data_IF_424938100249
#
_entry.id   IF_424938100249
#
_cell.length_a   1.000
_cell.length_b   1.000
_cell.length_c   1.000
_cell.angle_alpha   90.00
_cell.angle_beta   90.00
_cell.angle_gamma   90.00
#
_symmetry.space_group_name_H-M   'P 1'
#
loop_
_entity.id
_entity.type
_entity.pdbx_description
1 polymer ?
#
# COMPACT_ATOMS: atom_id res chain seq x y z
N UNK A 1 3.23 -3.24 -17.27
CA UNK A 1 1.45 -4.17 -16.90
C UNK A 1 0.91 -4.77 -18.24
N UNK A 2 0.33 -6.03 -18.25
CA UNK A 2 -0.20 -6.74 -19.38
C UNK A 2 -1.19 -7.45 -18.41
N UNK A 3 -3.10 -7.39 -18.71
CA UNK A 3 -3.90 -7.16 -17.52
C UNK A 3 -5.46 -7.83 -18.59
N UNK A 4 -5.13 -9.12 -18.89
CA UNK A 4 -6.54 -9.60 -19.19
C UNK A 4 -7.86 -9.74 -18.13
N UNK A 5 -8.95 -9.01 -17.68
CA UNK A 5 -8.98 -9.43 -16.98
C UNK A 5 -10.93 -10.24 -17.16
N UNK A 6 -11.35 -9.97 -18.52
CA UNK A 6 -12.41 -10.47 -19.27
C UNK A 6 -12.04 -11.65 -19.82
N UNK A 7 -10.88 -11.93 -19.99
CA UNK A 7 -10.91 -13.07 -20.87
C UNK A 7 -11.49 -12.82 -22.64
N UNK A 8 -11.43 -11.92 -23.13
CA UNK A 8 -12.34 -11.32 -24.06
C UNK A 8 -13.56 -11.31 -23.91
N UNK A 9 -14.48 -11.35 -22.95
CA UNK A 9 -15.97 -11.33 -23.03
C UNK A 9 -15.79 -10.13 -22.87
N UNK A 10 -17.49 -10.13 -23.63
CA UNK A 10 -17.80 -8.65 -23.48
C UNK A 10 -18.78 -8.25 -21.94
N UNK A 11 -18.28 -6.83 -21.43
CA UNK A 11 -18.98 -6.33 -20.63
C UNK A 11 -20.06 -5.19 -21.06
N UNK A 12 -21.16 -5.50 -20.64
CA UNK A 12 -22.40 -5.03 -20.73
C UNK A 12 -22.31 -4.50 -22.43
N UNK A 13 -21.93 -5.56 -22.81
CA UNK A 13 -22.15 -5.51 -24.53
C UNK A 13 -21.49 -4.62 -25.60
N UNK A 14 -20.31 -4.00 -24.55
CA UNK A 14 -18.69 -3.41 -24.98
C UNK A 14 -18.04 -4.81 -25.26
N UNK A 15 -17.38 -4.84 -26.11
CA UNK A 15 -15.97 -5.63 -26.52
C UNK A 15 -14.93 -5.18 -25.70
N UNK A 16 -14.81 -6.15 -24.70
CA UNK A 16 -13.50 -5.62 -23.97
C UNK A 16 -11.71 -5.98 -24.77
N UNK A 17 -10.52 -5.73 -24.32
CA UNK A 17 -9.55 -6.00 -24.97
C UNK A 17 -8.75 -5.68 -23.73
N UNK A 18 -7.10 -6.80 -23.90
CA UNK A 18 -6.85 -6.60 -22.93
C UNK A 18 -5.80 -5.15 -22.50
N UNK A 19 -6.13 -4.96 -21.05
CA UNK A 19 -5.21 -3.55 -21.11
C UNK A 19 -3.78 -3.76 -20.87
N UNK A 20 -3.15 -2.47 -21.49
CA UNK A 20 -1.59 -2.43 -20.89
C UNK A 20 -1.21 -1.31 -20.72
N UNK A 21 -0.16 -1.22 -19.89
CA UNK A 21 0.41 0.17 -19.12
C UNK A 21 1.94 -0.30 -19.38
N UNK A 22 2.91 0.65 -19.41
CA UNK A 22 4.37 0.99 -19.19
C UNK A 22 4.22 1.52 -17.90
N UNK A 23 4.95 1.36 -16.95
CA UNK A 23 5.31 2.01 -15.18
C UNK A 23 6.70 1.80 -14.96
N UNK A 24 6.98 2.95 -14.25
CA UNK A 24 8.23 3.00 -13.26
C UNK A 24 8.22 3.11 -11.98
N UNK A 25 9.26 2.96 -10.90
CA UNK A 25 9.07 2.79 -10.13
C UNK A 25 10.55 3.56 -9.52
N UNK A 26 10.33 4.50 -8.60
CA UNK A 26 11.62 5.54 -7.84
C UNK A 26 11.12 5.02 -6.05
N UNK A 27 12.94 4.57 -5.66
CA UNK A 27 12.44 4.38 -4.67
C UNK A 27 14.05 5.30 -3.91
N UNK A 28 14.01 5.42 -2.47
CA UNK A 28 15.20 6.14 -1.65
C UNK A 28 15.26 5.26 -0.28
N UNK A 29 16.52 4.88 0.03
CA UNK A 29 16.75 4.52 1.27
C UNK A 29 18.05 5.07 1.85
N UNK A 30 18.24 5.40 3.05
CA UNK A 30 18.98 6.03 4.45
C UNK A 30 18.54 5.52 5.26
N UNK A 31 20.02 5.14 5.70
CA UNK A 31 20.24 4.41 7.28
C UNK A 31 21.41 5.39 7.74
N UNK A 32 21.68 5.32 9.17
CA UNK A 32 22.66 5.98 10.04
C UNK A 32 22.40 5.24 11.60
N UNK A 33 23.38 5.01 11.97
CA UNK A 33 23.31 4.61 13.59
C UNK A 33 23.15 5.93 14.13
N UNK A 34 22.18 5.94 15.12
CA UNK A 34 22.32 7.03 16.29
C UNK A 34 22.14 6.63 17.46
N UNK A 35 22.29 7.26 18.63
CA UNK A 35 22.19 6.99 19.88
C UNK A 35 20.48 7.67 20.29
N UNK A 36 20.07 6.76 20.68
CA UNK A 36 18.66 6.74 21.75
C UNK A 36 18.59 5.74 22.87
N UNK A 37 17.87 6.89 23.97
CA UNK A 37 17.74 6.77 25.18
C UNK A 37 19.14 5.96 25.72
N UNK A 38 20.74 6.46 25.24
CA UNK A 38 21.80 5.88 25.81
C UNK A 38 22.43 4.24 25.08
N UNK A 39 21.58 4.23 23.88
CA UNK A 39 21.98 2.56 23.33
C UNK A 39 22.16 3.74 21.96
N UNK A 40 23.20 2.64 21.24
CA UNK A 40 23.09 2.49 19.80
C UNK A 40 22.02 1.90 19.03
N UNK A 41 21.65 2.63 18.23
CA UNK A 41 20.86 1.91 17.04
C UNK A 41 20.59 2.33 15.66
N UNK A 42 20.20 1.38 14.91
CA UNK A 42 20.55 1.84 13.40
C UNK A 42 18.91 2.30 12.90
N UNK A 43 18.88 3.47 12.46
CA UNK A 43 17.44 4.72 12.33
C UNK A 43 17.72 4.05 10.77
N UNK A 44 16.60 3.56 9.99
CA UNK A 44 16.31 3.54 8.71
C UNK A 44 15.19 4.74 8.37
N UNK A 45 15.51 5.16 7.07
CA UNK A 45 14.42 5.89 6.16
C UNK A 45 14.32 5.88 4.86
N UNK A 46 12.63 5.43 4.46
CA UNK A 46 12.81 4.58 3.32
C UNK A 46 11.88 5.73 2.38
N UNK A 47 11.85 5.87 0.85
CA UNK A 47 10.88 6.25 0.48
C UNK A 47 10.71 5.41 -0.89
N UNK A 48 9.15 5.81 -1.64
CA UNK A 48 8.91 4.35 -2.77
C UNK A 48 7.88 5.34 -3.51
N UNK A 49 7.86 5.56 -4.87
CA UNK A 49 6.70 6.22 -5.17
C UNK A 49 6.76 4.71 -6.51
N UNK A 50 5.62 3.94 -6.53
CA UNK A 50 5.86 2.60 -7.27
C UNK A 50 4.56 2.82 -8.47
N UNK A 51 4.84 2.53 -9.59
CA UNK A 51 3.49 2.40 -10.54
C UNK A 51 3.35 3.72 -10.94
N UNK A 52 4.34 4.64 -11.61
CA UNK A 52 4.48 5.91 -12.24
C UNK A 52 4.05 5.24 -13.55
N UNK A 53 3.05 5.20 -14.42
CA UNK A 53 2.78 4.90 -15.43
C UNK A 53 1.62 5.30 -16.39
N UNK A 54 1.70 4.76 -17.11
CA UNK A 54 0.24 5.32 -18.49
C UNK A 54 -0.93 4.62 -17.64
N UNK A 55 -2.27 5.82 -17.67
CA UNK A 55 -3.50 5.04 -17.67
C UNK A 55 -3.85 3.87 -18.70
N UNK A 56 -4.68 2.51 -18.02
CA UNK A 56 -4.59 1.53 -18.43
C UNK A 56 -6.67 1.35 -19.55
N UNK A 57 -6.62 1.17 -20.44
CA UNK A 57 -8.20 0.80 -20.94
C UNK A 57 -8.52 -0.55 -20.97
N UNK A 58 -9.47 -0.89 -20.76
CA UNK A 58 -9.77 -2.22 -21.00
C UNK A 58 -11.19 -2.56 -21.72
N UNK A 59 -11.36 -1.46 -22.58
CA UNK A 59 -12.22 -1.26 -23.69
C UNK A 59 -12.20 -0.20 -25.27
N UNK A 60 -12.59 -0.43 -25.98
CA UNK A 60 -11.85 0.71 -27.04
C UNK A 60 -12.56 2.03 -26.97
N UNK A 61 -12.77 2.91 -25.98
CA UNK A 61 -13.55 3.78 -25.23
C UNK A 61 -12.13 4.71 -24.99
N UNK A 62 -12.65 5.93 -25.11
CA UNK A 62 -11.66 7.08 -25.26
C UNK A 62 -11.01 7.20 -23.73
N UNK A 63 -11.90 6.48 -22.79
CA UNK A 63 -11.77 6.63 -21.14
C UNK A 63 -11.16 5.76 -20.98
N UNK A 64 -9.74 6.53 -20.28
CA UNK A 64 -8.49 5.20 -19.42
C UNK A 64 -8.79 5.86 -18.15
N UNK A 65 -8.38 4.46 -17.05
CA UNK A 65 -8.15 4.07 -15.77
C UNK A 65 -6.89 4.52 -15.33
N UNK A 66 -6.43 5.23 -14.03
CA UNK A 66 -5.05 5.10 -13.30
C UNK A 66 -4.79 3.72 -13.22
N UNK A 67 -3.48 3.54 -13.19
CA UNK A 67 -3.33 2.54 -12.62
C UNK A 67 -2.94 2.81 -10.89
N UNK A 68 -2.68 1.36 -9.93
CA UNK A 68 -2.49 1.79 -9.04
C UNK A 68 -0.69 2.85 -8.08
N UNK A 69 -1.47 4.22 -8.70
CA UNK A 69 0.45 4.44 -8.61
C UNK A 69 0.24 4.42 -6.79
N UNK A 70 1.29 4.20 -6.07
CA UNK A 70 1.31 4.12 -4.70
C UNK A 70 2.98 4.82 -4.48
N UNK A 71 2.49 5.91 -2.80
CA UNK A 71 3.42 6.35 -2.35
C UNK A 71 3.37 5.55 -1.06
N UNK A 72 5.12 5.28 -0.57
CA UNK A 72 5.14 4.53 0.79
C UNK A 72 6.25 5.19 1.38
N UNK A 73 6.08 5.72 2.39
CA UNK A 73 6.87 6.38 3.24
C UNK A 73 7.13 5.96 4.73
N UNK A 74 8.13 5.18 5.05
CA UNK A 74 8.40 4.59 6.31
C UNK A 74 9.55 4.50 6.92
N UNK A 75 9.52 4.48 8.22
CA UNK A 75 10.98 4.20 8.95
C UNK A 75 11.04 3.15 9.99
N UNK A 76 12.52 2.57 10.42
CA UNK A 76 12.45 1.93 11.08
C UNK A 76 13.64 2.28 12.06
N UNK A 77 13.64 1.34 13.19
CA UNK A 77 14.87 1.74 14.20
C UNK A 77 15.04 -0.05 14.61
N UNK A 78 16.28 -0.18 14.64
CA UNK A 78 16.99 -1.67 15.00
C UNK A 78 18.16 -1.61 16.37
N UNK A 79 18.22 -2.40 16.79
CA UNK A 79 18.86 -2.31 18.24
C UNK A 79 19.68 -3.99 18.32
N UNK A 80 20.88 -3.83 18.39
CA UNK A 80 21.61 -4.99 18.93
C UNK A 80 21.45 -5.23 20.57
N UNK A 81 20.75 -6.12 21.44
CA UNK A 81 20.84 -5.85 22.96
C UNK A 81 22.34 -6.66 23.48
N UNK A 82 22.82 -7.61 22.68
CA UNK A 82 23.96 -8.45 22.51
C UNK A 82 24.10 -9.13 21.69
N UNK A 83 25.20 -9.74 21.42
CA UNK A 83 25.83 -10.75 19.84
C UNK A 83 24.88 -11.82 19.33
N UNK A 84 23.76 -12.20 20.45
CA UNK A 84 22.76 -12.97 19.79
C UNK A 84 21.39 -12.30 19.46
N UNK A 85 20.42 -11.16 20.34
CA UNK A 85 19.56 -10.58 20.50
C UNK A 85 19.57 -9.28 19.62
N UNK A 86 18.43 -9.24 18.60
CA UNK A 86 18.70 -8.08 17.48
C UNK A 86 16.97 -8.01 17.62
N UNK A 87 16.53 -6.92 17.58
CA UNK A 87 15.27 -6.12 17.63
C UNK A 87 15.11 -5.22 16.57
N UNK A 88 13.69 -4.98 15.93
CA UNK A 88 13.31 -3.54 14.74
C UNK A 88 12.07 -3.06 15.05
N UNK A 89 11.73 -2.23 14.98
CA UNK A 89 10.19 -1.91 15.11
C UNK A 89 10.07 -0.37 13.30
N UNK A 90 9.66 -1.11 12.83
CA UNK A 90 9.04 -0.17 11.81
C UNK A 90 7.54 0.23 11.87
N UNK A 91 7.42 1.48 11.09
CA UNK A 91 6.09 2.40 10.49
C UNK A 91 6.38 2.47 9.33
N UNK A 92 5.05 2.07 8.64
CA UNK A 92 4.93 2.85 7.34
C UNK A 92 4.29 3.78 6.74
N UNK A 93 3.53 4.73 5.99
CA UNK A 93 2.59 5.07 5.57
C UNK A 93 2.21 4.95 4.31
N UNK A 94 0.89 4.29 3.58
CA UNK A 94 0.75 4.13 2.32
C UNK A 94 -0.21 5.09 1.99
N UNK A 95 0.05 5.95 0.75
CA UNK A 95 -1.47 6.67 0.19
C UNK A 95 -1.46 6.30 -1.33
N UNK A 96 -2.67 6.16 -2.24
CA UNK A 96 -2.74 5.72 -3.56
C UNK A 96 -2.76 6.86 -3.80
N UNK A 97 -1.73 7.67 -4.63
CA UNK A 97 -1.77 9.18 -6.00
C UNK A 97 -2.28 8.90 -7.52
N UNK A 98 -3.64 8.59 -6.86
CA UNK A 98 -4.59 8.71 -8.09
C UNK A 98 -6.03 9.86 -7.84
N UNK A 99 -6.52 10.00 -8.89
CA UNK A 99 -7.59 11.10 -8.42
C UNK A 99 -8.89 10.33 -7.31
N UNK A 100 -9.44 10.54 -6.52
CA UNK A 100 -10.47 10.54 -5.84
C UNK A 100 -11.62 10.47 -6.66
N UNK A 101 -12.87 9.85 -6.74
CA UNK A 101 -13.71 9.79 -6.95
C UNK A 101 -14.78 10.96 -6.96
N UNK A 102 -14.45 11.79 -7.59
CA UNK A 102 -16.09 12.89 -7.33
C UNK A 102 -17.70 12.51 -6.99
N UNK A 103 -18.12 13.33 -6.20
CA UNK A 103 -19.66 13.19 -6.21
C UNK A 103 -20.26 13.94 -7.09
N UNK A 104 -21.21 13.61 -7.74
CA UNK A 104 -22.04 13.62 -9.23
C UNK A 104 -23.59 14.00 -9.36
N UNK A 105 -23.97 15.27 -9.30
CA UNK A 105 -25.40 15.25 -9.31
C UNK A 105 -26.40 14.58 -10.24
N UNK A 106 -27.41 14.70 -10.20
CA UNK A 106 -28.30 13.85 -11.29
C UNK A 106 -27.88 13.95 -12.81
N UNK A 107 -27.42 15.63 -12.94
CA UNK A 107 -26.82 15.95 -14.21
C UNK A 107 -25.90 15.44 -14.72
N UNK A 108 -24.89 14.83 -13.76
CA UNK A 108 -23.37 14.40 -14.59
C UNK A 108 -22.47 15.13 -14.13
N UNK A 109 -22.98 16.35 -13.58
CA UNK A 109 -21.93 17.55 -13.01
C UNK A 109 -21.27 17.29 -11.48
N UNK A 110 -20.20 17.71 -11.63
CA UNK A 110 -19.07 17.78 -10.12
C UNK A 110 -19.73 18.35 -9.60
N UNK A 111 -20.45 17.81 -8.06
CA UNK A 111 -20.74 19.08 -6.81
C UNK A 111 -19.76 18.86 -6.00
N UNK A 112 -18.89 17.85 -5.69
CA UNK A 112 -17.73 17.91 -4.73
C UNK A 112 -16.36 17.03 -5.04
N UNK A 113 -15.47 17.48 -4.50
CA UNK A 113 -14.21 16.83 -5.38
C UNK A 113 -13.54 17.69 -6.53
N UNK A 114 -13.05 16.94 -7.47
CA UNK A 114 -12.08 17.60 -8.28
C UNK A 114 -12.40 16.49 -9.71
N UNK A 115 -12.45 16.69 -11.07
CA UNK A 115 -12.46 16.18 -12.07
C UNK A 115 -11.09 15.29 -12.22
N UNK A 116 -11.70 14.07 -11.89
CA UNK A 116 -10.20 12.85 -12.49
C UNK A 116 -9.86 12.22 -13.53
N UNK A 117 -10.50 12.99 -14.79
CA UNK A 117 -9.99 13.07 -16.01
C UNK A 117 -8.87 13.75 -16.57
N UNK A 118 -7.99 13.97 -15.37
CA UNK A 118 -6.33 14.49 -15.75
C UNK A 118 -5.09 13.80 -16.38
N UNK A 119 -4.32 14.27 -16.24
CA UNK A 119 -3.07 13.68 -16.70
C UNK A 119 -2.66 12.94 -15.57
N UNK A 120 -1.70 11.96 -15.79
CA UNK A 120 -0.96 11.13 -14.48
C UNK A 120 -0.37 12.25 -13.95
N UNK A 121 0.51 13.18 -14.15
CA UNK A 121 1.21 14.17 -13.24
C UNK A 121 0.61 15.21 -12.20
N UNK A 122 -0.35 15.33 -12.96
CA UNK A 122 -1.67 15.83 -12.36
C UNK A 122 -2.54 15.30 -11.39
N UNK A 123 -2.73 14.04 -11.73
CA UNK A 123 -3.60 13.03 -10.90
C UNK A 123 -2.46 12.87 -9.41
N UNK A 124 -1.16 12.88 -9.78
CA UNK A 124 -0.22 12.30 -8.58
C UNK A 124 -0.46 13.88 -7.73
N UNK A 125 -0.52 14.82 -8.25
CA UNK A 125 -0.48 16.34 -6.72
C UNK A 125 -2.18 16.51 -7.02
N UNK A 126 -2.57 15.80 -7.62
CA UNK A 126 -4.57 16.50 -7.19
C UNK A 126 -4.80 15.35 -5.85
N UNK A 127 -3.96 13.95 -6.11
CA UNK A 127 -4.72 13.26 -5.24
C UNK A 127 -4.56 13.77 -3.67
N UNK A 128 -3.68 14.72 -3.20
CA UNK A 128 -3.38 15.08 -1.99
C UNK A 128 -4.55 16.50 -1.04
N UNK A 129 -5.47 16.43 -2.47
CA UNK A 129 -6.14 17.34 -2.13
C UNK A 129 -7.70 17.18 -2.72
N UNK A 130 -8.24 16.20 -3.50
CA UNK A 130 -9.12 15.87 -4.07
C UNK A 130 -10.21 15.50 -3.67
N UNK A 131 -9.86 14.76 -2.58
CA UNK A 131 -11.52 14.22 -1.81
C UNK A 131 -12.67 15.05 -1.68
N UNK A 132 -14.03 14.49 -1.94
CA UNK A 132 -15.13 15.37 -1.76
C UNK A 132 -15.49 15.31 -0.24
N UNK A 133 -14.88 15.15 0.44
CA UNK A 133 -14.95 15.04 2.21
C UNK A 133 -13.95 15.99 2.65
N UNK A 134 -13.13 16.31 1.76
CA UNK A 134 -12.05 17.30 2.07
C UNK A 134 -10.66 16.79 2.81
N UNK A 135 -10.04 17.74 3.84
CA UNK A 135 -8.72 16.75 4.34
C UNK A 135 -9.16 16.27 5.05
N UNK A 136 -10.51 15.87 6.02
CA UNK A 136 -10.83 14.87 7.09
C UNK A 136 -10.83 13.42 6.10
N UNK A 137 -11.10 13.01 4.68
CA UNK A 137 -11.26 12.09 3.91
C UNK A 137 -9.78 12.16 3.63
N UNK A 138 -9.22 12.89 2.81
CA UNK A 138 -7.55 12.47 2.75
C UNK A 138 -6.62 12.01 3.77
N UNK A 139 -6.98 12.34 4.95
CA UNK A 139 -6.29 11.61 6.34
C UNK A 139 -6.76 10.08 5.91
N UNK A 140 -7.94 9.83 5.86
CA UNK A 140 -8.82 8.25 5.26
C UNK A 140 -8.21 7.27 4.89
N UNK A 141 -7.91 8.39 3.22
CA UNK A 141 -6.80 7.56 2.73
C UNK A 141 -5.42 7.18 3.21
N UNK A 142 -4.84 7.61 3.92
CA UNK A 142 -3.63 6.82 4.16
C UNK A 142 -3.84 5.79 5.13
N UNK A 143 -2.90 4.67 4.41
CA UNK A 143 -2.63 3.07 5.24
C UNK A 143 -1.51 3.49 6.21
N UNK A 144 -2.07 2.73 7.23
CA UNK A 144 -0.93 2.72 8.23
C UNK A 144 -0.06 1.28 8.89
N UNK A 145 0.93 0.99 8.36
CA UNK A 145 1.28 -0.43 9.02
C UNK A 145 1.98 -0.13 9.92
N UNK A 146 2.27 -1.37 10.99
CA UNK A 146 3.20 -1.18 12.14
C UNK A 146 4.17 -2.66 12.36
N UNK A 147 5.21 -2.81 12.54
CA UNK A 147 5.98 -4.27 12.87
C UNK A 147 7.15 -4.00 13.83
N UNK A 148 7.31 -5.46 13.73
CA UNK A 148 8.50 -5.80 15.09
C UNK A 148 8.70 -7.11 14.48
N UNK A 149 10.50 -7.11 14.44
CA UNK A 149 11.09 -8.31 14.14
C UNK A 149 11.89 -8.44 15.54
N UNK A 150 12.04 -9.81 15.59
CA UNK A 150 12.99 -9.97 16.69
C UNK A 150 14.37 -11.55 16.05
N UNK A 151 15.18 -11.43 16.67
CA UNK A 151 16.56 -12.35 15.89
C UNK A 151 16.96 -12.87 17.23
N UNK A 152 17.10 -14.17 17.01
CA UNK A 152 18.27 -14.86 18.37
C UNK A 152 19.32 -15.37 17.30
N UNK A 153 20.07 -15.68 17.75
CA UNK A 153 21.97 -15.61 16.96
C UNK A 153 21.55 -15.63 15.71
N UNK A 154 20.98 -14.50 14.82
CA UNK A 154 20.81 -14.55 13.17
C UNK A 154 20.05 -15.35 12.76
N UNK A 155 19.73 -16.65 13.49
CA UNK A 155 19.29 -17.79 13.21
C UNK A 155 17.53 -17.78 13.57
N UNK A 156 16.63 -17.57 14.21
CA UNK A 156 15.84 -17.55 14.58
C UNK A 156 14.53 -15.79 14.56
N UNK A 157 13.93 -16.29 14.00
CA UNK A 157 13.07 -14.60 13.51
C UNK A 157 11.75 -15.01 14.29
N UNK A 158 11.17 -13.76 14.85
CA UNK A 158 9.80 -14.00 15.18
C UNK A 158 9.35 -12.40 14.68
N UNK A 159 8.37 -12.41 14.28
CA UNK A 159 7.66 -11.24 13.72
C UNK A 159 6.05 -11.03 13.92
N UNK A 160 5.85 -9.72 14.08
CA UNK A 160 4.52 -9.43 14.58
C UNK A 160 3.94 -7.82 13.75
N UNK A 161 2.99 -7.99 13.28
CA UNK A 161 2.61 -6.55 12.61
C UNK A 161 1.12 -6.34 12.64
N UNK A 162 0.66 -4.91 12.40
CA UNK A 162 -0.65 -4.90 12.24
C UNK A 162 -1.23 -3.84 10.60
N UNK A 163 -1.48 -3.92 10.29
CA UNK A 163 -2.21 -3.00 8.90
C UNK A 163 -3.71 -2.36 9.33
N UNK A 164 -4.03 -1.17 9.06
CA UNK A 164 -4.61 -0.44 9.54
C UNK A 164 -4.99 0.14 7.87
N UNK A 165 -6.23 0.03 7.10
CA UNK A 165 -7.09 0.79 6.54
C UNK A 165 -8.19 1.55 6.78
N UNK A 166 -8.62 2.47 6.74
CA UNK A 166 -9.94 3.16 7.53
C UNK A 166 -11.24 2.58 6.74
N UNK A 167 -12.30 2.47 7.42
CA UNK A 167 -13.63 1.94 6.68
C UNK A 167 -14.43 2.00 5.35
N UNK A 168 -14.27 3.63 5.47
CA UNK A 168 -14.82 4.24 4.49
C UNK A 168 -13.59 4.02 3.34
N UNK A 169 -12.14 3.49 3.26
CA UNK A 169 -11.96 3.19 1.88
C UNK A 169 -11.02 1.78 1.71
N UNK A 170 -12.06 1.01 1.97
CA UNK A 170 -11.56 -0.80 2.21
C UNK A 170 -12.02 -1.42 3.40
N UNK A 171 -11.60 -0.59 4.76
CA UNK A 171 -11.87 -1.07 6.18
C UNK A 171 -10.84 -2.83 5.97
N UNK A 172 -9.47 -2.91 5.73
CA UNK A 172 -8.50 -3.66 5.60
C UNK A 172 -7.87 -3.59 6.50
N UNK A 173 -8.21 -4.28 7.83
CA UNK A 173 -7.83 -4.45 8.90
C UNK A 173 -6.66 -5.71 9.43
N UNK A 174 -5.47 -5.76 9.69
CA UNK A 174 -5.30 -7.50 9.95
C UNK A 174 -3.57 -7.18 11.05
N UNK A 175 -3.62 -8.19 11.47
CA UNK A 175 -2.79 -8.98 12.39
C UNK A 175 -1.63 -9.96 11.44
N UNK A 176 -0.60 -9.71 11.50
CA UNK A 176 0.27 -10.30 11.28
C UNK A 176 1.46 -11.03 11.79
N UNK A 177 1.65 -12.49 12.22
CA UNK A 177 2.68 -13.28 12.71
C UNK A 177 3.06 -13.37 11.91
N UNK A 178 4.88 -13.91 11.83
CA UNK A 178 5.28 -14.51 11.30
C UNK A 178 6.59 -15.38 12.38
N UNK A 179 7.34 -16.51 11.61
CA UNK A 179 8.69 -16.65 12.43
C UNK A 179 9.48 -17.05 11.01
N UNK A 180 10.56 -17.28 11.27
CA UNK A 180 11.82 -17.85 10.06
C UNK A 180 12.96 -18.14 10.99
N UNK A 181 13.74 -19.24 9.94
CA UNK A 181 14.58 -20.02 10.42
C UNK A 181 15.51 -19.31 9.21
N UNK A 182 17.13 -19.06 9.87
CA UNK A 182 17.82 -19.05 8.95
C UNK A 182 19.21 -20.25 9.26
N UNK A 183 19.67 -20.96 8.38
CA UNK A 183 21.00 -22.11 8.28
C UNK A 183 21.83 -22.07 7.59
N UNK A 184 22.35 -21.66 7.66
CA UNK A 184 23.83 -21.38 6.66
C UNK A 184 23.37 -20.66 5.30
N UNK A 185 22.89 -21.08 4.19
CA UNK A 185 22.79 -20.75 2.89
C UNK A 185 20.81 -21.25 2.46
N UNK A 186 20.63 -21.49 3.96
CA UNK A 186 19.30 -21.58 3.92
C UNK A 186 18.53 -20.83 4.59
N UNK A 187 17.11 -20.51 3.88
CA UNK A 187 16.21 -19.62 5.17
C UNK A 187 14.79 -20.41 4.84
N UNK A 188 13.70 -20.49 5.90
CA UNK A 188 12.09 -20.81 5.94
C UNK A 188 11.73 -19.56 6.12
N UNK A 189 11.04 -19.32 5.78
CA UNK A 189 10.02 -18.01 6.44
C UNK A 189 8.72 -18.69 6.65
N UNK A 190 7.59 -18.77 7.59
CA UNK A 190 6.25 -18.70 8.09
C UNK A 190 5.87 -17.52 8.20
N UNK A 191 4.69 -17.11 7.58
CA UNK A 191 3.98 -16.14 7.83
C UNK A 191 1.99 -16.63 7.94
N UNK A 192 1.50 -16.02 9.01
CA UNK A 192 -0.03 -15.73 9.35
C UNK A 192 -0.65 -14.54 9.17
N UNK A 193 -2.17 -14.85 8.65
CA UNK A 193 -2.59 -13.18 8.61
C UNK A 193 -4.25 -13.32 8.99
N UNK A 194 -4.45 -12.90 10.21
CA UNK A 194 -5.70 -12.99 11.13
C UNK A 194 -6.41 -11.42 10.86
N UNK A 195 -7.29 -11.31 10.18
CA UNK A 195 -8.48 -10.56 9.76
C UNK A 195 -8.67 -9.88 11.13
N UNK A 196 -8.34 -8.50 11.35
CA UNK A 196 -9.10 -7.48 12.27
C UNK A 196 -10.64 -6.93 11.96
N UNK A 197 -11.02 -7.16 10.74
CA UNK A 197 -11.84 -6.29 10.39
C UNK A 197 -13.21 -6.55 10.76
N UNK A 198 -13.77 -6.06 11.57
CA UNK A 198 -15.49 -6.64 11.89
C UNK A 198 -16.05 -6.29 10.69
N UNK A 199 -16.06 -7.10 9.72
CA UNK A 199 -16.75 -7.53 8.56
C UNK A 199 -18.39 -7.23 8.77
N UNK A 200 -18.86 -5.51 8.58
CA UNK A 200 -20.42 -5.45 8.52
C UNK A 200 -20.88 -5.80 7.02
N UNK A 201 -20.17 -6.17 5.55
CA UNK A 201 -20.49 -6.84 4.65
C UNK A 201 -19.41 -7.52 4.61
N UNK A 202 -19.69 -8.90 3.93
CA UNK A 202 -18.85 -9.87 3.66
C UNK A 202 -18.06 -9.90 2.50
N UNK A 203 -17.59 -8.59 1.96
CA UNK A 203 -16.87 -9.01 0.73
C UNK A 203 -15.71 -8.24 1.50
N UNK A 204 -14.88 -9.19 2.11
CA UNK A 204 -14.00 -9.15 2.86
C UNK A 204 -12.75 -10.04 1.97
N UNK A 205 -12.16 -9.75 0.88
CA UNK A 205 -11.00 -10.95 0.44
C UNK A 205 -10.28 -11.86 0.76
N UNK A 206 -9.96 -11.12 1.99
CA UNK A 206 -8.63 -11.86 3.08
C UNK A 206 -9.59 -12.08 4.01
N UNK A 207 -10.98 -12.51 4.05
CA UNK A 207 -11.65 -13.37 5.01
C UNK A 207 -11.64 -15.18 5.55
N UNK A 208 -11.22 -15.15 4.36
CA UNK A 208 -10.72 -16.78 4.48
C UNK A 208 -9.07 -17.81 3.99
N UNK A 209 -8.86 -16.54 4.33
CA UNK A 209 -6.81 -17.03 3.81
C UNK A 209 -6.10 -17.18 5.05
#
# INVERSE_FOLDING_TARGET
IYSNLTGGQSAGGIPTVAGQSIAADIAGFYTKPIRLVGRDVDLAIGGNISNIGSKISYTETSVKDFIPINLRLGTAIGTEFDDYNKMSFAFDINKLLVPTPPVYNNEGEITLGQDPNVSVVSGIFQSFGDAPGGFSEEIREINYSIGTEYWYANQFAIRAGYFFEHDTKGGRKFFTFGSGVKYNVFALDFSYLINASRAINGNNPLANT
#
